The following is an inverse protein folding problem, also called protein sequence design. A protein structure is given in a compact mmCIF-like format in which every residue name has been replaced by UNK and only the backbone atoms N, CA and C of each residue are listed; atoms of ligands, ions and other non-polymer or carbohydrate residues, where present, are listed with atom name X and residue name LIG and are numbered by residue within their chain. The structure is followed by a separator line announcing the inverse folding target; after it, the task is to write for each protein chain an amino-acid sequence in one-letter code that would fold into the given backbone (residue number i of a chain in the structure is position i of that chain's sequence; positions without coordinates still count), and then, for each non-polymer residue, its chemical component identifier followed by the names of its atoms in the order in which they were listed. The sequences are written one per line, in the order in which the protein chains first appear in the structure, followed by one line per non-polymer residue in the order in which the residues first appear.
data_IF_802785930208
#
_entry.id   IF_802785930208
#
_cell.length_a   1.000
_cell.length_b   1.000
_cell.length_c   1.000
_cell.angle_alpha   90.00
_cell.angle_beta   90.00
_cell.angle_gamma   90.00
#
_symmetry.space_group_name_H-M   'P 1'
#
loop_
_entity.id
_entity.type
_entity.pdbx_description
1 polymer ?
#
# COMPACT_ATOMS: atom_id res chain seq x y z
N UNK A 1 -17.92 -6.88 18.74
CA UNK A 1 -17.64 -8.14 17.56
C UNK A 1 -18.69 -8.27 16.87
N UNK A 2 -19.88 -7.95 17.45
CA UNK A 2 -21.21 -8.33 17.45
C UNK A 2 -22.18 -7.95 16.12
N UNK A 3 -20.81 -6.72 15.47
CA UNK A 3 -21.52 -5.75 14.46
C UNK A 3 -21.47 -5.97 12.89
N UNK A 4 -20.29 -7.03 13.03
CA UNK A 4 -19.65 -7.69 11.58
C UNK A 4 -20.99 -8.90 11.17
N UNK A 5 -21.15 -9.62 12.12
CA UNK A 5 -22.48 -10.64 11.36
C UNK A 5 -23.73 -10.22 10.54
N UNK A 6 -23.97 -8.90 10.95
CA UNK A 6 -25.02 -8.05 9.63
C UNK A 6 -24.57 -7.97 8.77
N UNK A 7 -23.90 -7.87 8.05
CA UNK A 7 -23.31 -7.49 6.84
C UNK A 7 -23.05 -9.10 6.02
N UNK A 8 -23.40 -10.02 6.32
CA UNK A 8 -23.19 -11.30 5.91
C UNK A 8 -24.51 -11.30 5.01
N UNK A 9 -25.47 -10.88 5.80
CA UNK A 9 -27.09 -11.48 5.23
C UNK A 9 -27.73 -10.44 4.35
N UNK A 10 -26.64 -9.25 3.37
CA UNK A 10 -27.45 -8.70 2.85
C UNK A 10 -27.83 -9.85 1.04
N UNK A 11 -28.99 -9.88 0.46
CA UNK A 11 -29.41 -9.98 -0.40
C UNK A 11 -28.00 -9.87 -1.76
N UNK A 12 -27.20 -10.60 -2.30
CA UNK A 12 -26.51 -10.11 -3.82
C UNK A 12 -27.71 -10.27 -4.44
N UNK A 13 -28.06 -9.09 -5.33
CA UNK A 13 -28.88 -8.71 -6.70
C UNK A 13 -28.09 -9.62 -7.83
N UNK A 14 -28.44 -10.73 -7.98
CA UNK A 14 -28.20 -11.28 -9.33
C UNK A 14 -28.99 -10.94 -10.09
N UNK A 15 -27.71 -10.06 -11.31
CA UNK A 15 -28.63 -9.69 -12.63
C UNK A 15 -28.57 -10.59 -13.58
N UNK A 16 -29.99 -11.37 -13.86
CA UNK A 16 -30.31 -12.43 -14.72
C UNK A 16 -30.99 -11.55 -15.80
N UNK A 17 -30.09 -10.94 -16.45
CA UNK A 17 -30.85 -10.93 -18.27
C UNK A 17 -29.18 -11.24 -18.98
N UNK A 18 -29.26 -12.68 -19.65
CA UNK A 18 -29.89 -12.95 -20.76
C UNK A 18 -28.62 -12.29 -21.75
N UNK A 19 -28.09 -14.01 -22.70
CA UNK A 19 -26.61 -13.74 -23.17
C UNK A 19 -26.54 -13.52 -24.81
N UNK A 20 -25.57 -13.93 -25.10
CA UNK A 20 -24.89 -14.43 -26.50
C UNK A 20 -24.95 -13.05 -27.47
N UNK A 21 -23.48 -13.08 -27.77
CA UNK A 21 -23.19 -12.55 -29.16
C UNK A 21 -21.26 -12.74 -29.01
N UNK A 22 -20.93 -13.90 -30.22
CA UNK A 22 -19.76 -13.72 -30.46
C UNK A 22 -18.25 -13.80 -29.83
N UNK A 23 -17.49 -14.74 -29.68
CA UNK A 23 -16.58 -15.13 -29.49
C UNK A 23 -15.78 -15.52 -30.95
N UNK A 24 -15.18 -14.22 -31.60
CA UNK A 24 -14.33 -15.18 -32.72
C UNK A 24 -12.93 -14.33 -32.15
N UNK A 25 -11.93 -15.53 -32.02
CA UNK A 25 -10.55 -15.92 -31.87
C UNK A 25 -10.15 -15.38 -33.39
N UNK A 26 -8.37 -15.47 -33.39
CA UNK A 26 -7.55 -15.35 -34.31
C UNK A 26 -6.91 -14.38 -34.81
N UNK A 27 -5.43 -14.76 -34.64
CA UNK A 27 -4.82 -15.53 -34.75
C UNK A 27 -3.25 -14.77 -35.38
N UNK A 28 -2.11 -15.52 -34.65
CA UNK A 28 -0.88 -15.14 -34.56
C UNK A 28 -0.17 -15.68 -35.91
N UNK A 29 0.85 -14.76 -36.43
CA UNK A 29 2.20 -15.27 -37.07
C UNK A 29 2.65 -15.44 -38.49
N UNK A 30 3.09 -14.74 -39.11
CA UNK A 30 4.68 -15.14 -39.96
C UNK A 30 3.92 -14.22 -41.46
N UNK A 31 4.96 -13.62 -42.22
CA UNK A 31 6.78 -13.31 -42.31
C UNK A 31 7.16 -12.41 -43.56
N UNK A 32 8.63 -11.46 -43.27
CA UNK A 32 9.14 -11.04 -44.62
C UNK A 32 9.26 -11.07 -45.78
N UNK A 33 9.49 -9.98 -46.01
CA UNK A 33 10.95 -9.86 -47.24
C UNK A 33 10.19 -9.76 -48.49
N UNK A 34 10.58 -8.29 -48.80
CA UNK A 34 11.22 -7.33 -50.20
C UNK A 34 10.73 -7.30 -51.65
N UNK A 35 10.70 -5.86 -52.10
CA UNK A 35 11.32 -5.53 -53.49
C UNK A 35 9.74 -5.96 -54.52
N UNK A 36 9.21 -4.60 -54.65
CA UNK A 36 8.95 -4.03 -56.65
C UNK A 36 8.21 -2.84 -56.35
N UNK A 37 8.89 -1.49 -57.37
CA UNK A 37 8.04 -0.77 -58.11
C UNK A 37 8.02 0.90 -57.12
N UNK A 38 8.60 1.56 -58.27
CA UNK A 38 8.47 2.99 -58.28
C UNK A 38 6.66 3.06 -58.61
N UNK A 39 6.00 4.20 -57.61
CA UNK A 39 5.27 5.40 -58.16
C UNK A 39 4.67 6.08 -57.16
N UNK A 40 5.35 7.45 -57.09
CA UNK A 40 4.80 8.45 -56.57
C UNK A 40 3.76 9.16 -57.28
N UNK A 41 2.22 8.89 -56.61
CA UNK A 41 1.19 8.98 -57.46
C UNK A 41 0.88 10.01 -56.52
N UNK A 42 1.01 11.36 -57.32
CA UNK A 42 1.39 12.39 -56.07
C UNK A 42 -0.58 12.60 -56.34
N UNK A 43 -1.44 12.45 -55.26
CA UNK A 43 -2.35 12.73 -55.25
C UNK A 43 -3.23 14.70 -55.54
N UNK A 44 -3.37 14.91 -57.31
CA UNK A 44 -3.60 16.38 -57.45
C UNK A 44 -5.16 17.16 -56.52
N UNK A 45 -4.43 18.02 -55.29
CA UNK A 45 -5.12 18.53 -54.67
C UNK A 45 -5.48 19.87 -55.44
N UNK A 46 -7.10 19.53 -55.93
CA UNK A 46 -7.08 21.02 -56.82
C UNK A 46 -7.67 21.78 -55.78
N UNK A 47 -6.37 23.03 -56.02
CA UNK A 47 -6.85 24.76 -55.18
C UNK A 47 -7.87 25.17 -55.70
N UNK A 48 -8.41 25.59 -54.98
CA UNK A 48 -9.63 26.42 -54.98
C UNK A 48 -9.11 27.55 -55.57
N UNK A 49 -9.26 28.29 -56.89
CA UNK A 49 -8.99 29.39 -57.58
C UNK A 49 -9.83 30.24 -56.98
N UNK A 50 -8.53 31.32 -56.21
CA UNK A 50 -10.22 32.68 -55.59
C UNK A 50 -9.56 33.05 -54.57
N UNK A 51 -8.60 33.96 -54.18
CA UNK A 51 -8.78 34.66 -52.74
C UNK A 51 -7.60 35.44 -53.23
N UNK A 52 -8.18 36.97 -53.59
CA UNK A 52 -7.45 38.04 -53.85
C UNK A 52 -7.03 38.59 -52.78
N UNK A 53 -5.81 39.49 -53.05
CA UNK A 53 -5.04 39.85 -51.65
C UNK A 53 -5.21 41.29 -51.79
N UNK A 54 -6.28 41.38 -50.51
CA UNK A 54 -6.43 42.81 -49.54
C UNK A 54 -5.36 42.80 -48.37
N UNK A 55 -4.58 43.32 -48.22
CA UNK A 55 -3.67 43.55 -47.03
C UNK A 55 -4.91 44.58 -46.49
N UNK A 56 -5.55 44.04 -45.05
CA UNK A 56 -5.63 44.77 -43.96
C UNK A 56 -4.56 44.76 -42.38
N UNK A 57 -3.82 45.50 -42.62
CA UNK A 57 -2.72 45.52 -41.80
C UNK A 57 -3.61 45.82 -40.30
N UNK A 58 -3.96 45.38 -39.43
CA UNK A 58 -4.54 45.60 -37.91
C UNK A 58 -4.45 44.60 -37.04
N UNK A 59 -3.88 43.90 -36.37
CA UNK A 59 -3.61 43.39 -35.25
C UNK A 59 -3.00 44.65 -33.81
N UNK A 60 -3.81 45.47 -34.17
CA UNK A 60 -4.06 45.98 -33.12
C UNK A 60 -4.62 46.19 -31.71
N UNK A 61 -4.02 45.94 -30.35
CA UNK A 61 -4.79 46.59 -29.13
C UNK A 61 -5.74 45.05 -28.48
N UNK A 62 -6.62 44.04 -29.59
CA UNK A 62 -7.77 43.41 -28.98
C UNK A 62 -6.80 41.71 -28.76
N UNK A 63 -6.02 41.22 -29.38
CA UNK A 63 -4.80 40.24 -29.02
C UNK A 63 -4.23 40.67 -28.14
N UNK A 64 -3.82 41.48 -27.56
CA UNK A 64 -2.17 41.50 -26.57
C UNK A 64 -3.71 41.65 -24.87
N UNK A 65 -4.32 41.82 -24.70
CA UNK A 65 -5.61 42.13 -23.64
C UNK A 65 -5.94 40.51 -23.26
N UNK A 66 -6.49 39.62 -24.36
CA UNK A 66 -7.30 38.60 -23.53
C UNK A 66 -5.41 37.41 -23.73
N UNK A 67 -4.12 37.84 -24.47
CA UNK A 67 -3.01 37.58 -24.19
C UNK A 67 -2.66 37.63 -22.50
N UNK A 68 -2.78 38.84 -21.96
CA UNK A 68 -2.56 38.84 -20.66
C UNK A 68 -3.55 38.35 -19.69
N UNK A 69 -4.68 37.86 -19.97
CA UNK A 69 -5.43 37.74 -19.05
C UNK A 69 -5.73 36.53 -18.85
N UNK A 70 -5.39 35.78 -20.27
CA UNK A 70 -4.88 34.34 -20.13
C UNK A 70 -3.70 33.59 -19.30
N UNK A 71 -2.41 34.82 -19.50
CA UNK A 71 -1.20 34.42 -18.62
C UNK A 71 -1.78 34.29 -17.10
N UNK A 72 -2.09 35.80 -16.91
CA UNK A 72 -2.63 36.00 -15.44
C UNK A 72 -3.54 34.64 -14.43
N UNK A 73 -4.46 34.03 -15.47
CA UNK A 73 -5.47 33.00 -14.73
C UNK A 73 -4.52 31.86 -15.30
N UNK A 74 -3.42 31.47 -15.72
CA UNK A 74 -2.38 30.46 -15.94
C UNK A 74 -1.72 30.30 -14.56
N UNK A 75 -1.23 31.84 -14.36
CA UNK A 75 -0.32 31.87 -13.61
C UNK A 75 -1.37 31.58 -11.94
N UNK A 76 -2.18 32.03 -11.82
CA UNK A 76 -3.19 31.36 -10.85
C UNK A 76 -3.45 30.12 -10.73
N UNK A 77 -3.40 29.72 -11.43
CA UNK A 77 -3.92 27.81 -11.79
C UNK A 77 -2.47 27.47 -11.20
N UNK A 78 -1.42 27.83 -11.97
CA UNK A 78 0.27 27.27 -11.46
C UNK A 78 0.21 27.30 -9.76
N UNK A 79 0.13 28.63 -9.30
CA UNK A 79 0.31 28.90 -7.63
C UNK A 79 -0.99 27.87 -6.64
N UNK A 80 -2.20 28.11 -7.19
CA UNK A 80 -3.00 26.94 -6.30
C UNK A 80 -2.30 25.45 -6.49
N UNK A 81 -1.79 24.76 -7.51
CA UNK A 81 -1.44 23.40 -8.04
C UNK A 81 -0.40 23.17 -7.25
N UNK A 82 0.65 24.22 -6.99
CA UNK A 82 2.01 24.26 -6.51
C UNK A 82 1.38 23.69 -4.83
N UNK A 83 0.61 25.14 -4.16
CA UNK A 83 -0.04 24.84 -2.86
C UNK A 83 -0.92 23.22 -2.79
N UNK A 84 -1.36 23.01 -3.73
CA UNK A 84 -2.64 21.74 -3.31
C UNK A 84 -1.27 20.47 -3.52
N UNK A 85 0.44 20.57 -3.75
CA UNK A 85 1.09 19.74 -4.21
C UNK A 85 1.54 19.74 -2.54
N UNK A 86 2.00 21.21 -2.69
CA UNK A 86 2.66 20.79 -0.83
C UNK A 86 2.00 20.41 0.01
N UNK A 87 0.33 20.47 0.24
CA UNK A 87 -0.99 20.27 1.08
C UNK A 87 -0.28 18.21 1.22
N UNK A 88 -0.31 17.72 -0.64
CA UNK A 88 -0.16 16.09 -0.48
C UNK A 88 0.88 15.30 -0.38
N UNK A 89 2.10 16.55 -0.71
CA UNK A 89 3.21 15.69 0.09
C UNK A 89 3.10 16.06 1.93
N UNK A 90 2.71 16.83 2.17
CA UNK A 90 2.63 16.66 4.23
C UNK A 90 1.74 15.72 4.17
N UNK A 91 0.74 15.63 4.00
CA UNK A 91 -0.25 14.33 3.95
C UNK A 91 0.23 13.48 3.81
N UNK A 92 0.95 12.74 2.98
CA UNK A 92 2.18 11.43 2.72
C UNK A 92 3.09 11.77 3.51
N UNK A 93 3.79 12.44 4.22
CA UNK A 93 4.49 12.70 5.74
C UNK A 93 3.81 12.37 6.72
N UNK A 94 2.45 12.58 6.98
CA UNK A 94 2.03 12.10 7.93
C UNK A 94 1.24 10.56 8.14
N UNK A 95 0.96 10.62 6.97
CA UNK A 95 0.54 8.84 6.61
C UNK A 95 1.63 8.06 6.67
N UNK A 96 2.87 8.01 6.17
CA UNK A 96 4.06 7.50 6.36
C UNK A 96 4.34 7.41 8.10
N UNK A 97 4.51 8.84 8.95
CA UNK A 97 5.12 9.08 10.47
C UNK A 97 3.66 7.91 10.89
N UNK A 98 2.31 7.80 10.75
CA UNK A 98 1.76 7.27 11.56
C UNK A 98 1.68 5.88 11.10
N UNK A 99 1.92 5.16 9.86
CA UNK A 99 2.19 4.00 9.53
C UNK A 99 3.88 3.24 10.82
N UNK A 100 4.78 4.11 10.39
CA UNK A 100 5.82 3.92 11.36
C UNK A 100 5.61 3.98 13.14
N UNK A 101 4.64 4.54 13.41
CA UNK A 101 4.48 4.71 14.89
C UNK A 101 3.64 3.41 14.93
N UNK A 102 2.63 3.45 14.39
CA UNK A 102 1.61 2.08 14.59
C UNK A 102 2.81 0.40 14.61
N UNK A 103 3.96 0.74 13.51
CA UNK A 103 4.73 -0.50 13.64
C UNK A 103 5.22 -0.79 14.57
N UNK A 104 5.92 0.83 15.35
CA UNK A 104 6.72 0.50 16.38
C UNK A 104 5.66 0.58 17.77
N UNK A 105 4.49 0.78 17.47
CA UNK A 105 3.61 0.22 18.83
C UNK A 105 3.43 -1.08 19.06
N UNK A 106 3.48 -1.70 17.59
CA UNK A 106 2.77 -3.35 17.77
C UNK A 106 4.48 -3.54 18.05
N UNK A 107 5.47 -3.82 17.61
CA UNK A 107 6.54 -4.37 17.74
C UNK A 107 6.95 -3.97 19.44
N UNK A 108 6.48 -2.83 20.15
CA UNK A 108 6.68 -2.34 21.60
C UNK A 108 5.75 -3.48 22.10
N UNK A 109 4.42 -3.37 21.93
CA UNK A 109 3.54 -4.40 22.71
C UNK A 109 4.39 -5.82 22.43
N UNK A 110 4.48 -6.37 21.26
CA UNK A 110 5.05 -7.73 21.41
C UNK A 110 6.07 -7.90 21.97
N UNK A 111 7.38 -6.99 22.67
CA UNK A 111 8.06 -6.94 23.27
C UNK A 111 7.89 -6.90 24.55
N UNK A 112 7.13 -6.19 25.19
CA UNK A 112 6.72 -5.77 26.20
C UNK A 112 5.46 -7.30 26.56
N UNK A 113 5.08 -8.21 26.17
CA UNK A 113 4.67 -9.39 26.68
C UNK A 113 5.73 -10.48 26.36
N UNK A 114 6.45 -10.70 25.26
CA UNK A 114 7.91 -11.45 25.87
C UNK A 114 8.89 -11.03 27.01
N UNK A 115 8.65 -9.80 27.28
CA UNK A 115 9.68 -9.86 28.86
C UNK A 115 8.61 -9.70 29.94
N UNK A 116 7.66 -9.72 30.00
CA UNK A 116 6.64 -10.21 30.29
C UNK A 116 6.57 -11.68 31.22
N UNK A 117 6.35 -12.40 29.66
CA UNK A 117 6.77 -14.23 30.11
C UNK A 117 7.76 -14.40 30.51
N UNK A 118 9.02 -14.00 30.25
CA UNK A 118 10.47 -13.95 30.96
C UNK A 118 10.68 -13.62 32.60
N UNK A 119 10.04 -12.49 32.86
CA UNK A 119 9.84 -12.21 34.13
C UNK A 119 9.08 -12.89 34.83
N UNK A 120 7.86 -13.41 34.77
CA UNK A 120 7.02 -14.84 34.86
C UNK A 120 7.97 -16.01 34.91
N UNK A 121 8.35 -16.25 34.31
CA UNK A 121 9.85 -17.66 34.23
C UNK A 121 9.69 -17.52 34.97
N UNK A 122 11.28 -16.59 35.04
CA UNK A 122 12.13 -16.32 36.16
C UNK A 122 11.75 -16.53 37.45
N UNK A 123 10.38 -15.42 37.97
CA UNK A 123 9.73 -15.77 39.23
C UNK A 123 9.13 -17.29 39.58
N UNK A 124 8.79 -18.13 38.91
CA UNK A 124 9.12 -18.96 38.75
C UNK A 124 10.62 -19.91 39.06
N UNK A 125 11.15 -20.21 38.47
CA UNK A 125 12.69 -20.60 38.56
C UNK A 125 13.20 -20.05 39.93
N UNK A 126 12.70 -18.69 40.38
CA UNK A 126 13.45 -18.15 42.13
C UNK A 126 12.79 -19.31 42.98
N UNK A 127 11.30 -19.42 42.43
CA UNK A 127 10.17 -19.55 43.52
C UNK A 127 10.57 -21.41 43.71
N UNK A 128 10.63 -22.09 42.73
CA UNK A 128 11.47 -23.70 43.03
C UNK A 128 13.06 -23.79 43.37
N UNK A 129 13.83 -23.11 42.86
CA UNK A 129 15.58 -22.93 43.40
C UNK A 129 15.15 -22.63 44.72
N UNK A 130 14.47 -21.71 45.56
CA UNK A 130 14.21 -21.47 47.01
C UNK A 130 13.52 -22.75 47.53
N UNK A 131 12.80 -23.53 46.92
CA UNK A 131 12.23 -24.61 47.45
C UNK A 131 12.96 -26.01 47.91
N UNK A 132 14.12 -26.00 46.38
CA UNK A 132 14.80 -26.72 46.63
C UNK A 132 15.94 -26.60 47.54
N UNK A 133 16.65 -25.51 47.60
CA UNK A 133 17.22 -25.49 48.56
C UNK A 133 16.94 -25.72 50.17
N UNK A 134 15.79 -25.40 50.35
CA UNK A 134 15.12 -25.40 51.87
C UNK A 134 14.87 -27.17 51.98
N UNK A 135 14.64 -27.83 50.70
CA UNK A 135 14.56 -29.35 51.21
C UNK A 135 15.77 -29.93 51.20
N UNK A 136 16.81 -29.19 50.57
CA UNK A 136 18.39 -29.92 50.60
C UNK A 136 19.37 -29.58 51.66
N UNK A 137 18.61 -28.86 52.59
CA UNK A 137 19.25 -28.25 54.07
C UNK A 137 18.90 -29.45 55.41
N UNK A 138 17.60 -30.23 54.85
CA UNK A 138 16.76 -31.05 55.87
C UNK A 138 17.04 -31.99 56.12
N UNK A 139 17.60 -32.25 57.03
CA UNK A 139 18.46 -33.79 57.58
C UNK A 139 18.02 -34.76 57.72
N UNK A 140 16.57 -34.55 58.11
CA UNK A 140 15.26 -35.86 57.57
C UNK A 140 14.27 -35.34 56.78
N UNK A 141 14.55 -36.12 55.88
CA UNK A 141 13.25 -36.05 54.72
C UNK A 141 12.49 -37.34 54.83
N UNK A 142 11.28 -36.78 54.51
CA UNK A 142 9.82 -37.92 54.34
C UNK A 142 10.32 -38.53 52.76
N UNK A 143 9.57 -39.85 52.53
CA UNK A 143 10.10 -40.30 50.90
C UNK A 143 9.07 -39.41 50.39
N UNK A 144 8.06 -38.81 50.62
CA UNK A 144 7.09 -37.35 49.51
C UNK A 144 8.54 -36.80 49.14
N UNK A 145 9.13 -35.58 50.29
CA UNK A 145 10.03 -34.82 50.38
C UNK A 145 11.35 -35.05 49.34
N UNK A 146 11.83 -36.37 49.79
CA UNK A 146 12.39 -37.21 48.55
C UNK A 146 12.47 -37.35 47.52
N UNK A 147 11.13 -37.57 46.82
CA UNK A 147 10.58 -37.58 45.57
C UNK A 147 10.78 -36.22 45.10
N UNK A 148 10.18 -35.13 45.74
CA UNK A 148 10.00 -33.54 45.06
C UNK A 148 10.79 -33.12 45.41
N UNK A 149 12.84 -33.59 45.90
CA UNK A 149 13.58 -33.29 45.92
C UNK A 149 14.15 -33.13 44.71
N UNK A 150 13.92 -34.53 44.36
CA UNK A 150 14.52 -35.37 42.74
C UNK A 150 13.87 -34.65 41.36
N UNK A 151 12.28 -34.53 41.83
CA UNK A 151 11.57 -33.68 40.51
C UNK A 151 12.62 -32.44 40.30
N UNK A 152 12.58 -32.00 41.66
CA UNK A 152 13.09 -29.88 41.49
C UNK A 152 14.52 -30.31 40.73
N UNK A 153 15.19 -31.16 41.48
CA UNK A 153 16.70 -31.13 40.53
C UNK A 153 16.21 -31.56 38.86
N UNK A 154 15.88 -32.66 38.58
CA UNK A 154 15.84 -31.93 36.71
C UNK A 154 14.92 -31.04 36.62
N UNK A 155 13.68 -30.71 36.95
CA UNK A 155 13.13 -29.35 36.71
C UNK A 155 14.22 -28.11 36.75
N UNK A 156 15.50 -28.39 38.00
CA UNK A 156 16.00 -26.64 37.70
C UNK A 156 17.16 -26.69 36.95
N UNK A 157 17.79 -28.11 36.49
CA UNK A 157 18.96 -28.61 36.16
C UNK A 157 19.77 -29.26 35.14
N UNK A 158 18.17 -29.87 34.62
CA UNK A 158 18.53 -31.03 33.36
C UNK A 158 17.16 -29.96 32.41
N UNK A 159 18.58 -29.01 31.62
CA UNK A 159 17.73 -28.83 30.41
C UNK A 159 18.37 -29.65 29.22
#
# INVERSE_FOLDING_TARGET
MQEWDKVRDQPRYMSQVGGNTGSDSSGTKRARETDIGDSTSVGSISRPIGRDASKKKGKGKSSRRGKAEALEIVEGDWDEYKQFKEKEFERLDKIILAQQEAAKAHQEATRAQEEASRIKLEAICAKTMKLFMKLSVKEHLDDYSKQLLEMLKVELFDN
#
